data_IF_439405497974
#
_entry.id   IF_439405497974
#
_cell.length_a   1.000
_cell.length_b   1.000
_cell.length_c   1.000
_cell.angle_alpha   90.00
_cell.angle_beta   90.00
_cell.angle_gamma   90.00
#
_symmetry.space_group_name_H-M   'P 1'
#
loop_
_entity.id
_entity.type
_entity.pdbx_description
1 polymer ?
#
# COMPACT_ATOMS: atom_id res chain seq x y z
N UNK A 1 -53.84 -12.56 10.11
CA UNK A 1 -52.93 -11.36 9.34
C UNK A 1 -51.80 -12.71 9.10
N UNK A 2 -51.65 -13.49 8.42
CA UNK A 2 -50.46 -14.86 8.57
C UNK A 2 -49.44 -13.75 7.62
N UNK A 3 -48.33 -13.78 8.30
CA UNK A 3 -46.95 -13.27 7.72
C UNK A 3 -46.18 -14.07 8.59
N UNK A 4 -45.87 -15.17 8.23
CA UNK A 4 -44.68 -16.10 8.32
C UNK A 4 -43.91 -16.16 7.22
N UNK A 5 -42.75 -15.82 8.05
CA UNK A 5 -41.13 -15.72 6.89
C UNK A 5 -39.85 -16.02 7.13
N UNK A 6 -40.21 -17.13 7.62
CA UNK A 6 -39.00 -17.98 8.00
C UNK A 6 -38.15 -17.68 6.32
N UNK A 7 -36.69 -17.09 6.47
CA UNK A 7 -35.98 -17.36 5.03
C UNK A 7 -34.73 -17.54 5.92
N UNK A 8 -34.94 -19.20 6.03
CA UNK A 8 -33.61 -19.85 5.99
C UNK A 8 -32.96 -19.94 4.40
N UNK A 9 -31.54 -19.50 4.03
CA UNK A 9 -31.19 -19.58 3.50
C UNK A 9 -29.85 -20.44 3.38
N UNK A 10 -29.68 -21.86 3.65
CA UNK A 10 -28.70 -22.62 4.08
C UNK A 10 -27.95 -22.59 2.43
N UNK A 11 -26.92 -22.11 1.86
CA UNK A 11 -26.33 -22.69 1.01
C UNK A 11 -24.92 -22.66 1.02
N UNK A 12 -24.95 -23.99 1.19
CA UNK A 12 -23.34 -24.52 1.66
C UNK A 12 -22.52 -24.48 0.01
N UNK A 13 -20.99 -24.51 0.51
CA UNK A 13 -20.16 -24.57 -0.62
C UNK A 13 -20.47 -24.16 -2.23
N UNK A 14 -19.44 -23.90 -2.68
CA UNK A 14 -18.39 -23.67 -3.96
C UNK A 14 -17.22 -23.24 -3.99
N UNK A 15 -16.13 -24.01 -3.59
CA UNK A 15 -14.95 -23.63 -3.70
C UNK A 15 -14.39 -22.72 -4.78
N UNK A 16 -15.09 -21.20 -4.80
CA UNK A 16 -14.21 -20.02 -6.13
C UNK A 16 -13.31 -19.38 -5.23
N UNK A 17 -11.87 -20.10 -5.63
CA UNK A 17 -11.03 -19.32 -5.69
C UNK A 17 -11.05 -17.98 -4.75
N UNK A 18 -10.12 -17.79 -3.75
CA UNK A 18 -10.37 -16.46 -2.77
C UNK A 18 -8.74 -16.03 -3.49
N UNK A 19 -8.38 -15.39 -4.87
CA UNK A 19 -7.51 -14.97 -4.86
C UNK A 19 -7.80 -13.65 -4.47
N UNK A 20 -7.46 -13.09 -3.37
CA UNK A 20 -6.63 -12.15 -2.78
C UNK A 20 -7.76 -11.01 -2.24
N UNK A 21 -8.94 -11.41 -1.32
CA UNK A 21 -9.44 -10.26 -1.29
C UNK A 21 -8.97 -9.81 -0.43
N UNK A 22 -8.15 -8.43 -0.64
CA UNK A 22 -7.45 -7.44 -0.17
C UNK A 22 -8.42 -6.38 0.83
N UNK A 23 -7.92 -6.69 2.56
CA UNK A 23 -9.28 -5.90 3.23
C UNK A 23 -9.21 -4.60 2.83
N UNK A 24 -10.68 -4.38 3.10
CA UNK A 24 -11.26 -3.07 2.55
C UNK A 24 -10.37 -1.62 2.10
N UNK A 25 -10.29 -1.83 3.92
CA UNK A 25 -8.73 -0.63 4.14
C UNK A 25 -7.21 -0.56 3.21
N UNK A 26 -7.36 -2.09 3.09
CA UNK A 26 -5.86 -1.72 1.92
C UNK A 26 -6.54 -1.69 0.95
N UNK A 27 -7.72 -2.27 0.12
CA UNK A 27 -7.91 -1.58 -0.99
C UNK A 27 -8.28 -0.21 -1.30
N UNK A 28 -8.83 0.49 -0.35
CA UNK A 28 -8.83 1.84 -0.61
C UNK A 28 -7.42 2.99 -0.38
N UNK A 29 -6.69 1.91 0.87
CA UNK A 29 -4.61 2.87 0.58
C UNK A 29 -4.21 2.73 -0.50
N UNK A 30 -4.76 1.16 -1.54
CA UNK A 30 -4.04 0.96 -3.16
C UNK A 30 -4.65 2.26 -4.24
N UNK A 31 -6.22 2.49 -3.86
CA UNK A 31 -6.74 3.47 -4.52
C UNK A 31 -5.99 4.75 -4.12
N UNK A 32 -5.99 5.25 -3.21
CA UNK A 32 -5.32 6.47 -2.38
C UNK A 32 -3.73 6.59 -3.82
N UNK A 33 -3.15 5.63 -3.22
CA UNK A 33 -1.64 5.47 -3.82
C UNK A 33 -1.62 5.71 -5.31
N UNK A 34 -2.55 5.00 -6.06
CA UNK A 34 -2.82 4.89 -7.17
C UNK A 34 -3.35 6.43 -8.08
N UNK A 35 -4.09 7.35 -7.17
CA UNK A 35 -4.54 8.40 -7.66
C UNK A 35 -3.60 9.39 -7.61
N UNK A 36 -2.33 9.11 -6.83
CA UNK A 36 -1.64 10.12 -5.91
C UNK A 36 -0.30 9.40 -7.48
N UNK A 37 -0.50 8.27 -7.92
CA UNK A 37 0.74 8.17 -9.03
C UNK A 37 0.53 9.15 -10.03
N UNK A 38 -1.17 8.66 -10.34
CA UNK A 38 -1.67 8.85 -11.53
C UNK A 38 -1.69 11.04 -11.50
N UNK A 39 -1.80 11.73 -10.57
CA UNK A 39 -2.13 13.38 -10.34
C UNK A 39 -0.37 13.06 -10.55
N UNK A 40 0.69 12.55 -9.69
CA UNK A 40 2.24 12.88 -9.85
C UNK A 40 2.53 12.93 -11.27
N UNK A 41 2.31 11.95 -11.82
CA UNK A 41 2.91 11.50 -13.12
C UNK A 41 2.37 12.68 -14.30
N UNK A 42 0.76 13.55 -13.87
CA UNK A 42 0.77 14.47 -14.78
C UNK A 42 1.27 16.17 -14.21
N UNK A 43 2.24 15.76 -13.21
CA UNK A 43 2.87 17.13 -13.08
C UNK A 43 1.87 17.42 -11.46
N UNK A 44 1.13 17.19 -11.39
CA UNK A 44 -0.11 17.72 -10.28
C UNK A 44 0.32 17.55 -8.78
N UNK A 45 1.30 18.36 -8.12
CA UNK A 45 2.28 17.41 -7.24
C UNK A 45 1.46 17.82 -6.01
N UNK A 46 0.59 19.46 -6.23
CA UNK A 46 -0.56 19.88 -5.43
C UNK A 46 -1.44 18.95 -4.67
N UNK A 47 -2.26 18.53 -6.07
CA UNK A 47 -3.63 17.43 -6.06
C UNK A 47 -3.07 15.90 -5.35
N UNK A 48 -1.40 15.38 -6.02
CA UNK A 48 -1.05 14.01 -5.84
C UNK A 48 -0.82 14.29 -3.97
N UNK A 49 -0.58 14.81 -3.69
CA UNK A 49 0.12 15.46 -2.33
C UNK A 49 -0.89 14.68 -0.94
N UNK A 50 -2.22 14.60 -0.83
CA UNK A 50 -3.63 15.08 0.27
C UNK A 50 -3.92 13.20 -0.07
N UNK A 51 -4.06 12.57 -1.17
CA UNK A 51 -3.99 11.38 -1.79
C UNK A 51 -2.70 10.19 -1.33
N UNK A 52 -1.79 10.79 -1.21
CA UNK A 52 -0.39 10.65 -0.74
C UNK A 52 -0.70 10.03 0.64
N UNK A 53 -0.73 11.37 1.61
CA UNK A 53 -0.92 11.01 2.65
C UNK A 53 -2.34 10.28 3.11
N UNK A 54 -3.10 10.37 2.28
CA UNK A 54 -4.17 9.28 3.02
C UNK A 54 -3.58 7.87 2.47
N UNK A 55 -2.95 7.72 1.72
CA UNK A 55 -2.38 6.05 1.32
C UNK A 55 -1.31 5.82 2.21
N UNK A 56 -0.18 6.63 2.93
CA UNK A 56 0.29 6.43 3.74
C UNK A 56 -0.04 5.97 5.30
N UNK A 57 -1.17 7.09 5.27
CA UNK A 57 -2.08 6.67 6.35
C UNK A 57 -2.43 5.34 6.88
N UNK A 58 -3.11 4.63 5.91
CA UNK A 58 -3.96 3.01 5.59
C UNK A 58 -2.74 2.30 5.20
N UNK A 59 -1.68 2.23 4.37
CA UNK A 59 -0.66 1.61 3.95
C UNK A 59 0.58 2.42 4.38
N UNK A 60 0.94 2.30 5.70
CA UNK A 60 2.37 3.08 6.04
C UNK A 60 3.75 2.31 5.86
N UNK A 61 3.48 0.87 5.15
CA UNK A 61 4.29 0.14 5.08
C UNK A 61 4.14 -0.39 3.46
N UNK A 62 3.24 0.16 3.01
CA UNK A 62 3.28 -0.48 1.36
C UNK A 62 4.47 0.34 0.73
N UNK A 63 5.27 -0.31 -0.13
CA UNK A 63 6.14 0.02 -1.32
C UNK A 63 5.84 1.30 -2.27
N UNK A 64 4.81 1.19 -2.94
CA UNK A 64 4.29 1.76 -3.88
C UNK A 64 4.14 3.04 -3.42
N UNK A 65 2.97 3.09 -2.30
CA UNK A 65 2.75 4.33 -1.43
C UNK A 65 4.12 5.05 -1.53
N UNK A 66 4.80 4.20 -0.62
CA UNK A 66 6.03 5.02 -0.36
C UNK A 66 6.84 5.47 -1.36
N UNK A 67 7.33 4.95 -2.76
CA UNK A 67 7.92 5.26 -3.67
C UNK A 67 7.28 6.48 -4.49
N UNK A 68 6.22 6.23 -4.28
CA UNK A 68 5.32 7.52 -4.62
C UNK A 68 5.50 8.82 -4.30
N UNK A 69 5.62 8.59 -2.88
CA UNK A 69 5.66 9.55 -1.95
C UNK A 69 7.06 10.45 -2.28
N UNK A 70 8.20 9.63 -2.32
CA UNK A 70 9.53 9.91 -2.47
C UNK A 70 9.30 10.77 -4.04
N UNK A 71 8.93 9.98 -4.90
CA UNK A 71 8.78 10.93 -6.20
C UNK A 71 8.28 12.18 -6.25
N UNK A 72 6.93 12.57 -5.47
CA UNK A 72 6.39 13.51 -5.28
C UNK A 72 7.39 14.52 -4.78
N UNK A 73 7.88 14.23 -3.51
CA UNK A 73 8.81 15.01 -2.43
C UNK A 73 10.33 15.36 -3.27
N UNK A 74 10.49 14.73 -4.19
CA UNK A 74 12.02 15.23 -5.25
C UNK A 74 11.74 15.93 -6.35
N UNK A 75 10.24 16.09 -7.13
CA UNK A 75 10.13 16.39 -8.07
C UNK A 75 9.09 18.35 -7.20
N UNK A 76 8.82 18.17 -6.06
CA UNK A 76 8.76 19.33 -5.22
C UNK A 76 9.97 20.42 -4.78
N UNK A 77 10.88 19.56 -4.71
CA UNK A 77 12.23 19.72 -4.17
C UNK A 77 13.06 19.39 -3.07
N UNK A 78 11.74 18.84 -2.48
CA UNK A 78 12.31 17.84 -0.82
C UNK A 78 12.85 17.05 -0.63
N UNK A 79 13.61 17.09 -1.54
CA UNK A 79 14.77 15.97 -1.56
C UNK A 79 15.38 15.22 -0.24
N UNK A 80 15.34 16.05 1.15
CA UNK A 80 15.76 15.47 2.42
C UNK A 80 14.71 14.77 2.69
N UNK A 81 13.11 14.81 2.49
CA UNK A 81 12.37 14.47 3.36
C UNK A 81 12.26 12.95 2.08
N UNK A 82 12.54 12.93 0.75
CA UNK A 82 12.58 11.89 0.38
C UNK A 82 13.48 10.90 0.59
N UNK A 83 14.58 11.37 1.09
CA UNK A 83 16.19 10.65 1.57
C UNK A 83 15.09 9.83 2.82
N UNK A 84 14.85 10.60 3.85
CA UNK A 84 14.44 10.03 5.04
C UNK A 84 12.83 9.01 4.71
N UNK A 85 12.51 9.01 3.70
CA UNK A 85 11.63 7.89 3.24
C UNK A 85 12.12 6.61 3.02
N UNK A 86 13.18 6.68 2.28
CA UNK A 86 14.05 5.94 1.70
C UNK A 86 14.92 5.15 2.53
N UNK A 87 15.52 5.49 3.45
CA UNK A 87 15.66 5.20 4.66
C UNK A 87 15.04 4.27 5.43
N UNK A 88 13.80 4.40 5.76
CA UNK A 88 13.04 4.10 5.92
C UNK A 88 12.10 2.74 5.77
N UNK A 89 12.28 2.85 4.34
CA UNK A 89 11.52 1.77 3.68
C UNK A 89 12.86 0.51 3.03
N UNK A 90 14.10 0.96 3.47
CA UNK A 90 15.16 -0.08 3.67
C UNK A 90 15.62 -0.76 5.13
N UNK A 91 14.49 -1.18 5.69
CA UNK A 91 13.83 -2.10 7.02
C UNK A 91 14.24 -3.59 6.29
N UNK A 92 15.07 -3.82 5.32
CA UNK A 92 16.08 -5.30 5.27
C UNK A 92 16.40 -5.19 6.64
N UNK A 93 15.90 -6.44 7.39
CA UNK A 93 16.17 -6.86 8.52
C UNK A 93 17.57 -7.64 8.15
N UNK A 94 19.12 -7.24 8.10
CA UNK A 94 19.62 -7.92 7.95
C UNK A 94 20.17 -9.18 8.91
N UNK A 95 19.13 -10.46 8.40
CA UNK A 95 19.17 -11.59 9.16
C UNK A 95 20.78 -11.80 8.81
N UNK A 96 21.68 -12.25 10.02
CA UNK A 96 23.26 -12.41 10.15
C UNK A 96 22.97 -13.96 9.86
N UNK A 97 23.19 -14.33 8.27
CA UNK A 97 23.82 -15.53 8.20
C UNK A 97 24.97 -15.16 8.28
N UNK A 98 25.35 -16.11 8.91
CA UNK A 98 26.88 -16.23 9.15
C UNK A 98 27.17 -17.13 8.00
N UNK A 99 28.25 -15.99 7.48
CA UNK A 99 29.12 -16.17 5.92
C UNK A 99 30.58 -16.90 6.72
N UNK A 100 30.56 -18.10 7.26
CA UNK A 100 31.82 -18.45 7.33
C UNK A 100 32.34 -18.29 5.67
N UNK A 101 33.26 -17.19 5.77
CA UNK A 101 34.11 -17.21 4.74
C UNK A 101 35.63 -17.77 5.08
N UNK A 102 35.44 -19.44 4.38
CA UNK A 102 36.43 -20.10 4.92
C UNK A 102 37.42 -19.59 3.59
N UNK A 103 38.13 -19.13 4.34
CA UNK A 103 39.83 -18.70 3.18
C UNK A 103 40.71 -20.17 2.57
N UNK A 104 40.73 -20.38 1.52
CA UNK A 104 41.46 -21.14 0.77
C UNK A 104 42.90 -21.29 1.48
#
# INVERSE_FOLDING_TARGET
MNMSSDCEETSDCSTGNARDSLKPEEARGALFANLAALFATQGHYDQARPFIQHALTLLPSNVQATITAVYIDLMVGRSEDAVARLKQCTRVSFVPGRLEVRAS
#
